data_IF_939057244976
#
_entry.id   IF_939057244976
#
_cell.length_a   1.000
_cell.length_b   1.000
_cell.length_c   1.000
_cell.angle_alpha   90.00
_cell.angle_beta   90.00
_cell.angle_gamma   90.00
#
_symmetry.space_group_name_H-M   'P 1'
#
loop_
_entity.id
_entity.type
_entity.pdbx_description
1 polymer ?
#
# COMPACT_ATOMS: atom_id res chain seq x y z
N UNK A 1 -21.02 0.98 27.44
CA UNK A 1 -19.60 2.05 27.10
C UNK A 1 -18.27 1.32 26.67
N UNK A 2 -17.65 0.78 27.62
CA UNK A 2 -16.77 -0.10 27.06
C UNK A 2 -16.70 -0.98 25.46
N UNK A 3 -17.67 -1.73 25.63
CA UNK A 3 -17.96 -2.37 24.26
C UNK A 3 -17.42 -1.18 23.05
N UNK A 4 -18.58 -0.05 23.27
CA UNK A 4 -18.84 1.16 22.27
C UNK A 4 -17.83 1.87 21.72
N UNK A 5 -17.03 2.24 22.91
CA UNK A 5 -15.63 2.91 22.84
C UNK A 5 -14.58 1.67 21.73
N UNK A 6 -14.65 0.77 21.84
CA UNK A 6 -14.06 -0.38 21.16
C UNK A 6 -14.10 -0.32 19.90
N UNK A 7 -15.51 -0.37 19.56
CA UNK A 7 -16.55 -0.59 18.39
C UNK A 7 -15.77 0.87 17.48
N UNK A 8 -16.07 2.17 18.16
CA UNK A 8 -15.68 3.70 17.45
C UNK A 8 -13.85 2.77 17.16
N UNK A 9 -12.88 2.41 18.34
CA UNK A 9 -11.40 2.54 17.83
C UNK A 9 -11.27 1.48 16.51
N UNK A 10 -12.55 0.47 16.45
CA UNK A 10 -11.96 -0.16 15.27
C UNK A 10 -12.00 0.24 14.46
N UNK A 11 -13.27 0.91 13.87
CA UNK A 11 -13.71 1.34 12.84
C UNK A 11 -12.95 2.65 12.45
N UNK A 12 -12.54 3.45 13.13
CA UNK A 12 -11.12 4.68 12.80
C UNK A 12 -10.00 3.64 12.53
N UNK A 13 -9.54 2.74 13.19
CA UNK A 13 -8.15 1.79 12.87
C UNK A 13 -8.67 1.46 11.50
N UNK A 14 -9.31 0.93 11.10
CA UNK A 14 -9.61 -0.04 9.91
C UNK A 14 -9.77 1.22 8.76
N UNK A 15 -10.58 1.95 8.99
CA UNK A 15 -10.62 2.92 7.50
C UNK A 15 -9.32 3.84 7.97
N UNK A 16 -8.56 3.80 9.06
CA UNK A 16 -7.32 4.61 8.70
C UNK A 16 -6.43 3.50 7.57
N UNK A 17 -6.54 2.30 7.95
CA UNK A 17 -5.48 0.81 7.50
C UNK A 17 -6.14 0.90 5.63
N UNK A 18 -7.25 1.15 5.80
CA UNK A 18 -7.94 1.43 4.42
C UNK A 18 -7.19 2.58 3.30
N UNK A 19 -7.36 3.18 3.85
CA UNK A 19 -7.04 4.69 3.44
C UNK A 19 -5.27 5.06 2.79
N UNK A 20 -4.49 3.69 3.74
CA UNK A 20 -3.10 3.62 3.76
C UNK A 20 -2.78 2.55 2.87
N UNK A 21 -3.78 1.89 2.45
CA UNK A 21 -3.82 0.37 1.25
C UNK A 21 -4.27 1.39 -0.16
N UNK A 22 -4.55 1.94 0.09
CA UNK A 22 -5.09 2.76 -0.61
C UNK A 22 -4.30 3.95 -1.79
N UNK A 23 -3.55 4.50 -0.67
CA UNK A 23 -2.83 5.12 -0.77
C UNK A 23 -1.13 4.28 -1.55
N UNK A 24 -0.74 3.38 -0.85
CA UNK A 24 0.22 2.73 -1.09
C UNK A 24 -0.20 1.86 -2.74
N UNK A 25 -1.43 1.65 -2.91
CA UNK A 25 -1.71 0.70 -4.44
C UNK A 25 -1.77 2.21 -5.15
N UNK A 26 -2.17 2.80 -5.04
CA UNK A 26 -1.81 4.48 -5.86
C UNK A 26 -0.34 4.81 -6.16
N UNK A 27 0.35 4.74 -5.13
CA UNK A 27 1.62 4.76 -5.59
C UNK A 27 2.10 3.86 -6.32
N UNK A 28 1.63 2.63 -6.28
CA UNK A 28 2.39 1.50 -7.29
C UNK A 28 1.78 1.33 -8.53
N UNK A 29 0.79 1.76 -8.82
CA UNK A 29 0.36 1.88 -10.18
C UNK A 29 0.43 3.26 -11.16
N UNK A 30 0.92 3.97 -10.32
CA UNK A 30 1.32 5.56 -10.86
C UNK A 30 3.30 5.76 -10.74
N UNK A 31 3.52 4.42 -10.24
CA UNK A 31 5.27 4.89 -10.42
C UNK A 31 5.33 4.33 -11.87
N UNK A 32 5.77 5.19 -12.64
CA UNK A 32 6.40 4.98 -14.15
C UNK A 32 8.03 5.56 -14.29
N UNK A 33 8.59 4.62 -14.73
CA UNK A 33 9.75 5.08 -15.15
C UNK A 33 10.10 5.67 -16.42
N UNK A 34 10.59 7.14 -16.35
CA UNK A 34 10.57 8.01 -17.77
C UNK A 34 12.03 7.54 -18.21
N UNK A 35 12.17 8.21 -19.65
CA UNK A 35 13.14 8.33 -20.06
C UNK A 35 14.47 8.86 -19.19
N UNK A 36 15.81 8.47 -19.04
CA UNK A 36 16.39 8.41 -18.32
C UNK A 36 16.57 8.19 -16.77
N UNK A 37 15.44 7.31 -16.74
CA UNK A 37 15.11 7.00 -15.22
C UNK A 37 16.49 5.61 -14.71
N UNK A 38 16.89 5.57 -13.75
CA UNK A 38 17.85 4.36 -13.40
C UNK A 38 16.63 2.97 -13.10
N UNK A 39 16.29 2.47 -14.46
CA UNK A 39 15.52 1.31 -13.96
C UNK A 39 15.90 0.10 -12.81
N UNK A 40 16.85 -0.01 -12.04
CA UNK A 40 17.20 -0.66 -11.71
C UNK A 40 16.43 0.04 -9.71
N UNK A 41 16.84 1.24 -10.03
CA UNK A 41 16.37 1.63 -8.65
C UNK A 41 15.10 2.23 -8.72
N UNK A 42 14.09 2.05 -10.34
CA UNK A 42 12.96 1.95 -10.04
C UNK A 42 12.62 0.93 -9.63
N UNK A 43 12.58 -0.47 -10.11
CA UNK A 43 12.08 -1.88 -9.66
C UNK A 43 12.73 -1.68 -8.15
N UNK A 44 13.31 -1.72 -7.82
CA UNK A 44 13.62 -1.51 -5.82
C UNK A 44 12.66 -0.55 -5.50
N UNK A 45 11.95 0.59 -5.73
CA UNK A 45 11.35 1.15 -5.40
C UNK A 45 9.74 0.75 -5.67
N UNK A 46 9.34 0.10 -6.66
CA UNK A 46 8.30 -0.48 -6.82
C UNK A 46 8.02 -1.98 -5.94
N UNK A 47 9.26 -2.49 -5.91
CA UNK A 47 9.43 -3.62 -5.27
C UNK A 47 8.74 -3.36 -3.45
N UNK A 48 10.04 -2.50 -3.05
CA UNK A 48 9.65 -2.00 -1.84
C UNK A 48 7.76 -2.02 -1.50
N UNK A 49 7.41 -0.85 -2.26
CA UNK A 49 5.75 -0.75 -2.45
C UNK A 49 5.04 -1.86 -2.34
N UNK A 50 5.43 -3.08 -3.51
CA UNK A 50 4.67 -4.28 -3.22
C UNK A 50 5.16 -5.04 -2.16
N UNK A 51 5.76 -5.02 -1.33
CA UNK A 51 6.35 -5.41 0.10
C UNK A 51 5.28 -4.72 1.06
N UNK A 52 5.31 -3.90 1.36
CA UNK A 52 4.54 -2.69 1.88
C UNK A 52 3.00 -2.94 1.65
N UNK A 53 2.62 -3.24 0.60
CA UNK A 53 1.04 -3.77 0.32
C UNK A 53 1.24 -5.22 1.00
N UNK A 54 1.68 -6.05 0.81
CA UNK A 54 1.63 -7.61 1.12
C UNK A 54 1.82 -7.60 2.84
N UNK A 55 2.50 -6.90 3.42
CA UNK A 55 2.68 -6.68 4.94
C UNK A 55 1.07 -5.95 5.31
N UNK A 56 0.44 -5.20 5.00
CA UNK A 56 -0.59 -4.23 5.02
C UNK A 56 -2.35 -5.60 3.89
N UNK A 57 -1.53 -6.64 3.89
CA UNK A 57 -2.32 -8.05 3.78
C UNK A 57 -3.42 -7.02 2.26
N UNK A 58 -2.66 -6.42 1.83
CA UNK A 58 -3.15 -6.34 0.17
C UNK A 58 -2.24 -6.65 -0.56
N UNK A 59 -2.37 -8.43 -1.37
CA UNK A 59 -1.51 -8.68 -2.09
C UNK A 59 -1.46 -8.08 -3.41
N UNK A 60 -0.22 -8.16 -3.83
CA UNK A 60 0.04 -7.79 -5.58
C UNK A 60 0.61 -8.91 -6.01
N UNK A 61 -0.19 -9.00 -7.07
CA UNK A 61 0.92 -10.55 -7.62
C UNK A 61 1.95 -10.16 -8.24
N UNK A 62 2.79 -11.24 -8.74
CA UNK A 62 4.04 -10.99 -9.44
C UNK A 62 3.51 -10.16 -11.04
N UNK A 63 2.27 -11.11 -11.28
CA UNK A 63 1.93 -10.81 -12.82
C UNK A 63 1.13 -9.13 -12.91
N UNK A 64 0.98 -9.03 -11.67
CA UNK A 64 0.65 -7.13 -11.52
C UNK A 64 1.67 -6.49 -11.31
N UNK A 65 3.03 -7.03 -11.28
CA UNK A 65 4.28 -5.99 -11.31
C UNK A 65 5.09 -5.89 -12.21
#
# INVERSE_FOLDING_TARGET
MAAEMWNQLKLVKEASGQLGIMEYRRKFYRTVATEGSDIAAHITELRRTQEQLHMMGSKVSDDEF
#
